data_IF_852514279841
#
_entry.id   IF_852514279841
#
_cell.length_a   1.000
_cell.length_b   1.000
_cell.length_c   1.000
_cell.angle_alpha   90.00
_cell.angle_beta   90.00
_cell.angle_gamma   90.00
#
_symmetry.space_group_name_H-M   'P 1'
#
loop_
_entity.id
_entity.type
_entity.pdbx_description
1 polymer ?
#
# COMPACT_ATOMS: atom_id res chain seq x y z
N UNK A 1 -26.66 12.40 -0.08
CA UNK A 1 -25.16 11.86 -0.76
C UNK A 1 -24.54 10.74 -0.77
N UNK A 2 -24.42 10.07 -1.95
CA UNK A 2 -23.83 8.51 -1.19
C UNK A 2 -22.01 8.73 -1.08
N UNK A 3 -22.12 8.09 -0.09
CA UNK A 3 -20.61 7.98 0.79
C UNK A 3 -19.92 7.82 -0.81
N UNK A 4 -18.30 8.48 -0.65
CA UNK A 4 -17.74 8.05 -2.15
C UNK A 4 -16.46 7.32 -1.41
N UNK A 5 -15.35 6.75 -1.94
CA UNK A 5 -13.86 6.38 -1.51
C UNK A 5 -13.40 6.85 -2.61
N UNK A 6 -12.23 7.73 -2.08
CA UNK A 6 -11.21 8.26 -2.64
C UNK A 6 -10.55 7.26 -3.75
N UNK A 7 -10.84 7.43 -4.77
CA UNK A 7 -10.31 6.40 -6.29
C UNK A 7 -8.75 6.67 -6.47
N UNK A 8 -8.57 8.20 -6.17
CA UNK A 8 -7.25 8.54 -6.47
C UNK A 8 -5.85 7.96 -5.13
N UNK A 9 -6.72 7.85 -4.05
CA UNK A 9 -5.61 7.07 -3.12
C UNK A 9 -5.90 5.63 -3.60
N UNK A 10 -6.91 4.56 -3.77
CA UNK A 10 -6.60 3.35 -4.03
C UNK A 10 -5.96 3.34 -5.22
N UNK A 11 -5.55 3.97 -6.23
CA UNK A 11 -4.78 3.77 -7.56
C UNK A 11 -3.64 3.46 -6.88
N UNK A 12 -3.23 4.61 -5.86
CA UNK A 12 -1.53 5.22 -5.49
C UNK A 12 -1.40 3.92 -4.78
N UNK A 13 -2.47 2.94 -3.69
CA UNK A 13 -2.05 2.16 -3.34
C UNK A 13 -1.86 0.53 -3.78
N UNK A 14 -2.47 0.58 -4.65
CA UNK A 14 -2.25 -0.19 -5.96
C UNK A 14 -1.21 -0.17 -6.50
N UNK A 15 -0.54 1.05 -6.91
CA UNK A 15 1.01 1.37 -7.41
C UNK A 15 1.78 0.80 -6.43
N UNK A 16 1.78 0.98 -5.12
CA UNK A 16 2.85 0.68 -4.12
C UNK A 16 2.91 -0.45 -3.75
N UNK A 17 1.88 -1.62 -3.99
CA UNK A 17 1.46 -2.74 -3.98
C UNK A 17 2.44 -3.62 -4.97
N UNK A 18 2.40 -2.86 -6.03
CA UNK A 18 2.36 -3.46 -7.63
C UNK A 18 4.28 -3.63 -6.89
N UNK A 19 4.52 -1.98 -6.74
CA UNK A 19 6.12 -1.98 -6.53
C UNK A 19 6.77 -2.88 -5.55
N UNK A 20 5.60 -3.12 -4.18
CA UNK A 20 6.51 -3.73 -2.97
C UNK A 20 6.08 -5.63 -3.81
N UNK A 21 5.61 -5.79 -4.56
CA UNK A 21 5.32 -7.16 -4.94
C UNK A 21 6.54 -7.80 -5.78
N UNK A 22 6.96 -6.27 -6.83
CA UNK A 22 8.36 -6.31 -7.80
C UNK A 22 9.53 -6.74 -6.92
N UNK A 23 9.75 -5.58 -5.50
CA UNK A 23 10.78 -5.99 -4.87
C UNK A 23 10.86 -7.21 -4.13
N UNK A 24 9.83 -7.41 -3.75
CA UNK A 24 9.45 -8.74 -3.19
C UNK A 24 10.46 -10.23 -4.16
N UNK A 25 10.09 -9.91 -5.58
CA UNK A 25 10.27 -10.91 -5.97
C UNK A 25 12.27 -10.79 -6.19
N UNK A 26 12.33 -9.62 -6.13
CA UNK A 26 14.08 -9.28 -6.73
C UNK A 26 14.62 -9.83 -5.23
N UNK A 27 14.00 -10.32 -3.95
CA UNK A 27 14.53 -10.32 -2.82
C UNK A 27 14.43 -11.47 -2.53
N UNK A 28 12.89 -12.79 -3.66
CA UNK A 28 13.28 -13.91 -3.71
C UNK A 28 14.35 -14.14 -4.55
N UNK A 29 14.96 -13.58 -6.07
CA UNK A 29 15.74 -14.26 -6.60
C UNK A 29 17.12 -13.87 -6.11
N UNK A 30 17.21 -13.07 -5.05
CA UNK A 30 18.65 -12.35 -4.52
C UNK A 30 18.61 -13.42 -3.19
N UNK A 31 18.14 -14.32 -2.58
CA UNK A 31 17.81 -15.02 -1.68
C UNK A 31 19.02 -15.77 -1.26
N UNK A 32 19.35 -16.17 -2.41
CA UNK A 32 20.29 -17.28 -2.42
C UNK A 32 21.92 -17.14 -2.86
N UNK A 33 21.87 -15.97 -3.27
CA UNK A 33 23.58 -15.39 -3.80
C UNK A 33 23.70 -13.72 -3.26
N UNK A 34 22.76 -13.31 -3.07
CA UNK A 34 22.68 -11.68 -2.36
C UNK A 34 22.24 -11.45 -1.30
N UNK A 35 22.50 -11.48 0.22
CA UNK A 35 21.88 -11.54 1.28
C UNK A 35 21.86 -10.11 1.16
N UNK A 36 22.47 -9.20 1.06
CA UNK A 36 22.56 -7.73 1.14
C UNK A 36 21.64 -7.33 0.45
N UNK A 37 21.75 -7.53 -1.02
CA UNK A 37 20.90 -7.27 -1.95
C UNK A 37 19.09 -7.34 -1.48
N UNK A 38 19.24 -8.75 -0.76
CA UNK A 38 17.69 -9.73 -0.40
C UNK A 38 17.36 -8.92 0.63
N UNK A 39 17.85 -8.17 1.39
CA UNK A 39 17.78 -7.27 2.98
C UNK A 39 17.15 -5.91 1.96
N UNK A 40 17.90 -5.30 1.39
CA UNK A 40 17.81 -4.60 0.92
C UNK A 40 15.99 -4.29 0.19
N UNK A 41 15.88 -5.35 -0.96
CA UNK A 41 14.70 -5.11 -1.39
C UNK A 41 13.58 -5.39 -0.30
N UNK A 42 14.07 -6.10 0.49
CA UNK A 42 12.55 -6.28 1.18
C UNK A 42 13.08 -5.07 2.49
N UNK A 43 13.81 -4.22 2.67
CA UNK A 43 12.86 -2.69 3.58
C UNK A 43 12.55 -2.14 2.26
N UNK A 44 12.51 -2.26 1.20
CA UNK A 44 11.79 -1.30 0.21
C UNK A 44 10.20 -1.66 -0.08
N UNK A 45 10.12 -3.32 0.00
CA UNK A 45 8.99 -3.94 -0.18
C UNK A 45 8.16 -3.14 1.20
N UNK A 46 8.81 -3.49 2.30
CA UNK A 46 8.05 -2.52 3.67
C UNK A 46 7.80 -1.91 4.00
N UNK A 47 8.46 -0.54 3.03
CA UNK A 47 8.20 0.69 3.20
C UNK A 47 7.27 0.96 1.84
N UNK A 48 7.25 0.09 0.94
CA UNK A 48 6.09 0.24 -0.07
C UNK A 48 5.04 -0.22 0.64
N UNK A 49 4.50 -1.33 1.16
CA UNK A 49 2.91 -1.49 1.92
C UNK A 49 2.83 -0.91 2.45
N UNK A 50 3.93 -0.31 3.64
CA UNK A 50 3.36 0.67 4.77
C UNK A 50 2.73 1.92 3.79
N UNK A 51 3.34 2.38 3.22
CA UNK A 51 2.38 3.27 2.33
C UNK A 51 0.85 3.17 1.92
N UNK A 52 1.30 2.10 1.30
CA UNK A 52 -0.13 1.27 0.31
C UNK A 52 -1.37 0.88 1.58
N UNK A 53 -1.13 0.67 2.84
CA UNK A 53 -1.63 0.90 3.84
C UNK A 53 -2.57 2.21 4.69
N UNK A 54 -1.20 3.01 4.36
CA UNK A 54 -1.71 4.42 4.59
C UNK A 54 -2.81 5.38 3.60
N UNK A 55 -2.60 5.05 2.18
CA UNK A 55 -3.68 5.30 0.93
C UNK A 55 -4.49 4.46 1.41
N UNK A 56 -4.80 3.14 1.60
CA UNK A 56 -6.46 2.28 1.90
C UNK A 56 -6.67 3.23 3.57
N UNK A 57 -6.25 3.51 4.54
CA UNK A 57 -6.76 3.80 5.44
C UNK A 57 -7.43 5.09 5.20
N UNK A 58 -6.30 6.29 4.53
CA UNK A 58 -7.06 7.41 3.98
C UNK A 58 -8.76 7.16 3.30
N UNK A 59 -8.43 6.35 2.24
CA UNK A 59 -9.79 5.98 1.61
C UNK A 59 -10.53 5.84 2.58
N UNK A 60 -10.52 4.86 3.63
CA UNK A 60 -11.78 4.53 3.97
C UNK A 60 -11.76 5.53 5.28
N UNK A 61 -10.92 6.36 5.90
CA UNK A 61 -11.55 7.97 6.58
C UNK A 61 -12.47 8.44 5.82
N UNK A 62 -12.34 8.72 4.22
CA UNK A 62 -13.27 9.79 3.58
C UNK A 62 -14.48 8.63 3.74
N UNK A 63 -14.61 7.71 3.83
CA UNK A 63 -16.08 6.91 3.36
C UNK A 63 -16.32 6.77 4.98
N UNK A 64 -15.60 6.80 5.77
CA UNK A 64 -16.14 6.64 7.58
C UNK A 64 -16.49 8.50 7.68
N UNK A 65 -15.98 8.72 6.98
CA UNK A 65 -16.70 10.67 7.86
C UNK A 65 -17.64 10.64 7.12
N UNK A 66 -17.87 10.17 6.27
CA UNK A 66 -19.47 10.59 5.47
C UNK A 66 -20.54 10.05 5.50
N UNK A 67 -20.31 8.62 6.16
CA UNK A 67 -20.94 7.73 7.03
C UNK A 67 -21.54 8.48 7.95
N UNK A 68 -20.42 8.70 8.88
CA UNK A 68 -20.60 9.04 10.41
C UNK A 68 -21.78 10.30 10.29
N UNK A 69 -21.58 11.20 9.24
CA UNK A 69 -22.42 12.49 9.08
C UNK A 69 -23.76 11.87 9.12
N UNK A 70 -23.86 11.24 8.18
CA UNK A 70 -25.20 10.57 7.64
C UNK A 70 -26.00 10.02 8.74
N UNK A 71 -25.51 9.34 9.66
CA UNK A 71 -25.91 8.69 10.82
C UNK A 71 -26.34 9.87 11.92
N UNK A 72 -26.17 10.73 11.91
CA UNK A 72 -26.44 12.04 12.85
C UNK A 72 -27.75 12.58 12.66
#
# INVERSE_FOLDING_TARGET
>A
MTPQVDANKLKKAEAAIAIGKSLITTAIQQSASDQLQCEEALKQASAEIAQAQTYVSQAQSSMQSQSSTTLE
#
